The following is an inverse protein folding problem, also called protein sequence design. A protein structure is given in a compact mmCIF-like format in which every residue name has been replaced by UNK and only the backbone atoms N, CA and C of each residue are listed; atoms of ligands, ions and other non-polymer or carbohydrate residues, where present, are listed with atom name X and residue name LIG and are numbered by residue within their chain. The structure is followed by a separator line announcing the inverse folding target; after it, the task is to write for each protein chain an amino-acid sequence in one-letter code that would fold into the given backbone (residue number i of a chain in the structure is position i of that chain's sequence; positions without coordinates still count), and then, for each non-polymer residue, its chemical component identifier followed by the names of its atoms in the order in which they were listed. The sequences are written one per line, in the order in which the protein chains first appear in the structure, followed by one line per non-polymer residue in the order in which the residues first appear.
data_IF_068893597696
#
_entry.id   IF_068893597696
#
_cell.length_a   1.000
_cell.length_b   1.000
_cell.length_c   1.000
_cell.angle_alpha   90.00
_cell.angle_beta   90.00
_cell.angle_gamma   90.00
#
_symmetry.space_group_name_H-M   'P 1'
#
loop_
_entity.id
_entity.type
_entity.pdbx_description
1 polymer ?
#
# COMPACT_ATOMS: atom_id res chain seq x y z
N UNK A 1 -7.18 54.09 3.46
CA UNK A 1 -5.64 53.66 3.46
C UNK A 1 -6.27 52.00 4.00
N UNK A 2 -6.15 51.36 2.70
CA UNK A 2 -6.14 49.88 2.86
C UNK A 2 -5.26 48.78 2.23
N UNK A 3 -4.72 48.24 2.85
CA UNK A 3 -3.39 47.53 2.01
C UNK A 3 -4.03 46.44 1.49
N UNK A 4 -3.82 46.43 -0.21
CA UNK A 4 -3.99 45.54 -0.73
C UNK A 4 -3.21 44.30 -0.86
N UNK A 5 -3.37 43.04 0.03
CA UNK A 5 -3.00 41.91 -0.12
C UNK A 5 -2.49 41.46 -1.44
N UNK A 6 -1.44 41.38 -2.28
CA UNK A 6 -1.03 40.60 -3.52
C UNK A 6 -1.46 39.59 -3.46
N UNK A 7 -2.33 38.72 -3.83
CA UNK A 7 -2.25 37.70 -4.56
C UNK A 7 -1.35 37.10 -5.50
N UNK A 8 -0.30 36.64 -4.89
CA UNK A 8 0.35 35.94 -6.08
C UNK A 8 -0.70 34.93 -7.23
N UNK A 9 -0.52 35.10 -8.56
CA UNK A 9 -1.08 33.95 -9.05
C UNK A 9 0.09 33.52 -9.61
N UNK A 10 0.39 31.88 -9.25
CA UNK A 10 1.06 31.27 -10.32
C UNK A 10 0.06 30.82 -10.99
N UNK A 11 0.49 30.97 -12.26
CA UNK A 11 0.37 30.69 -13.78
C UNK A 11 0.67 29.42 -13.81
N UNK A 12 -0.17 28.50 -13.68
CA UNK A 12 -0.23 27.04 -14.28
C UNK A 12 -0.50 26.59 -15.65
N UNK A 13 0.26 26.99 -16.32
CA UNK A 13 0.56 26.53 -17.81
C UNK A 13 1.96 25.59 -17.82
N UNK A 14 2.03 24.51 -18.06
CA UNK A 14 3.40 24.07 -18.12
C UNK A 14 3.76 24.03 -20.20
N UNK A 15 4.89 25.44 -20.00
CA UNK A 15 5.59 25.96 -21.52
C UNK A 15 6.12 24.90 -21.64
N UNK A 16 6.15 23.46 -23.12
CA UNK A 16 7.69 23.57 -23.12
C UNK A 16 7.90 24.13 -24.94
N UNK A 17 8.66 25.11 -24.71
CA UNK A 17 8.96 25.32 -26.13
C UNK A 17 10.23 24.38 -26.45
N UNK A 18 10.12 23.84 -27.66
CA UNK A 18 11.07 24.01 -28.96
C UNK A 18 10.64 23.22 -29.89
N UNK A 19 10.99 23.57 -31.10
CA UNK A 19 11.30 23.14 -32.61
C UNK A 19 11.20 21.85 -33.03
N UNK A 20 9.85 22.13 -33.86
CA UNK A 20 9.17 20.62 -34.70
C UNK A 20 8.66 19.36 -34.10
N UNK A 21 7.87 19.52 -34.50
CA UNK A 21 6.61 18.56 -35.09
C UNK A 21 5.16 18.19 -33.95
N UNK A 22 4.21 18.59 -34.14
CA UNK A 22 3.58 17.91 -32.92
C UNK A 22 2.63 16.70 -32.94
N UNK A 23 2.40 15.95 -31.95
CA UNK A 23 1.34 15.25 -31.21
C UNK A 23 1.25 15.46 -29.53
N UNK A 24 -0.08 16.04 -30.70
CA UNK A 24 -1.31 15.92 -29.51
C UNK A 24 -1.77 15.39 -28.38
N UNK A 25 -1.32 14.80 -27.43
CA UNK A 25 -1.64 14.36 -26.18
C UNK A 25 -3.19 14.94 -25.44
N UNK A 26 -4.08 14.29 -25.37
CA UNK A 26 -5.79 14.90 -25.47
C UNK A 26 -5.99 14.42 -24.20
N UNK A 27 -4.83 13.89 -23.39
CA UNK A 27 -5.12 13.65 -22.05
C UNK A 27 -4.55 12.62 -20.89
N UNK A 28 -3.68 13.35 -20.32
CA UNK A 28 -2.98 12.72 -18.76
C UNK A 28 -3.94 13.40 -17.62
N UNK A 29 -4.37 12.05 -17.48
CA UNK A 29 -5.27 12.46 -16.10
C UNK A 29 -4.27 11.81 -14.56
N UNK A 30 -3.59 12.87 -14.04
CA UNK A 30 -3.09 12.98 -12.83
C UNK A 30 -4.27 13.17 -11.87
N UNK A 31 -4.67 12.34 -10.53
CA UNK A 31 -5.37 12.23 -9.95
C UNK A 31 -4.36 12.40 -8.13
N UNK A 32 -3.99 13.82 -8.68
CA UNK A 32 -3.50 14.44 -7.47
C UNK A 32 -4.32 15.20 -6.48
N UNK A 33 -4.84 14.62 -6.14
CA UNK A 33 -5.55 15.31 -4.71
C UNK A 33 -5.51 16.68 -4.34
N UNK A 34 -5.87 17.82 -4.81
CA UNK A 34 -5.36 19.14 -4.30
C UNK A 34 -5.90 19.38 -2.84
N UNK A 35 -5.26 20.13 -2.04
CA UNK A 35 -5.21 20.03 -0.67
C UNK A 35 -6.49 20.70 0.08
N UNK A 36 -7.09 21.14 -1.15
CA UNK A 36 -8.55 21.91 -1.02
C UNK A 36 -10.09 20.78 -0.65
N UNK A 37 -9.52 19.16 -1.38
CA UNK A 37 -10.61 18.59 -1.46
C UNK A 37 -10.55 17.84 -0.05
N UNK A 38 -9.03 17.62 0.50
CA UNK A 38 -9.04 16.56 1.91
C UNK A 38 -9.82 18.27 2.68
N UNK A 39 -9.95 19.39 2.93
CA UNK A 39 -10.53 20.28 3.74
C UNK A 39 -11.82 20.09 4.04
N UNK A 40 -12.71 20.35 2.58
CA UNK A 40 -13.96 20.19 2.52
C UNK A 40 -14.52 19.24 3.25
N UNK A 41 -13.90 17.73 3.01
CA UNK A 41 -14.16 16.41 3.67
C UNK A 41 -14.19 16.21 5.09
N UNK A 42 -13.50 17.35 5.83
CA UNK A 42 -13.59 17.28 7.21
C UNK A 42 -14.71 18.01 7.77
N UNK A 43 -15.20 18.93 6.96
CA UNK A 43 -15.93 20.61 7.38
C UNK A 43 -17.78 19.93 7.59
N UNK A 44 -17.92 18.44 7.59
CA UNK A 44 -19.24 18.06 7.09
C UNK A 44 -19.97 17.36 8.51
N UNK A 45 -19.05 16.77 9.83
CA UNK A 45 -19.00 16.21 10.71
C UNK A 45 -19.02 17.05 12.34
N UNK A 46 -19.37 17.97 12.28
CA UNK A 46 -19.65 18.54 13.71
C UNK A 46 -20.49 19.01 14.23
N UNK A 47 -21.23 18.15 14.37
CA UNK A 47 -22.60 17.64 15.26
C UNK A 47 -22.90 16.48 16.23
N UNK A 48 -23.11 16.11 17.53
CA UNK A 48 -23.27 15.38 18.29
C UNK A 48 -23.06 14.08 19.25
N UNK A 49 -22.48 13.70 20.19
CA UNK A 49 -22.08 12.00 20.54
C UNK A 49 -21.20 11.32 20.86
N UNK A 50 -19.94 12.04 21.84
CA UNK A 50 -18.48 11.34 21.26
C UNK A 50 -18.00 10.35 21.69
N UNK A 51 -19.23 9.49 21.78
CA UNK A 51 -19.08 7.67 21.98
C UNK A 51 -19.63 6.72 20.53
N UNK A 52 -20.81 7.28 19.92
CA UNK A 52 -21.04 6.92 18.88
C UNK A 52 -20.65 6.74 17.54
N UNK A 53 -20.06 7.90 17.28
CA UNK A 53 -19.37 8.23 16.32
C UNK A 53 -18.23 7.93 15.90
N UNK A 54 -17.11 7.02 17.15
CA UNK A 54 -16.12 6.53 16.64
C UNK A 54 -16.59 5.06 16.29
N UNK A 55 -17.31 4.51 16.80
CA UNK A 55 -17.81 3.05 16.25
C UNK A 55 -18.40 3.45 14.62
N UNK A 56 -18.70 4.56 14.15
CA UNK A 56 -19.43 4.76 13.17
C UNK A 56 -18.37 4.62 11.84
N UNK A 57 -17.11 5.74 12.32
CA UNK A 57 -16.20 5.86 11.56
C UNK A 57 -15.20 4.68 11.36
N UNK A 58 -15.31 3.44 12.54
CA UNK A 58 -14.16 2.35 12.19
C UNK A 58 -14.81 1.63 11.43
N UNK A 59 -16.46 1.47 11.63
CA UNK A 59 -16.92 0.48 10.48
C UNK A 59 -17.02 0.87 9.09
N UNK A 60 -16.98 2.41 8.72
CA UNK A 60 -17.14 3.49 7.68
C UNK A 60 -15.76 3.08 7.30
N UNK A 61 -14.46 2.77 7.90
CA UNK A 61 -13.06 2.63 7.66
C UNK A 61 -12.59 1.55 6.51
N UNK A 62 -13.38 0.30 7.89
CA UNK A 62 -13.09 -1.01 6.48
C UNK A 62 -13.90 -0.79 5.07
N UNK A 63 -15.12 -0.33 5.28
CA UNK A 63 -15.83 0.67 3.82
C UNK A 63 -15.32 1.68 2.92
N UNK A 64 -14.29 2.23 3.26
CA UNK A 64 -14.20 3.28 2.99
C UNK A 64 -13.02 3.21 1.36
N UNK A 65 -14.39 3.20 0.32
CA UNK A 65 -14.16 3.06 -1.21
C UNK A 65 -12.75 4.53 -1.88
N UNK A 66 -11.69 4.61 -1.15
CA UNK A 66 -10.99 5.36 -1.50
C UNK A 66 -10.07 3.96 -2.13
N UNK A 67 -10.08 3.82 -3.52
CA UNK A 67 -9.54 2.47 -4.44
C UNK A 67 -8.15 2.74 -4.10
N UNK A 68 -7.63 4.33 -4.37
CA UNK A 68 -6.18 5.05 -4.76
C UNK A 68 -5.61 4.80 -3.77
N UNK A 69 -6.09 4.72 -2.04
CA UNK A 69 -4.77 4.32 -0.92
C UNK A 69 -4.73 2.51 -1.26
N UNK A 70 -5.50 2.41 -1.19
CA UNK A 70 -5.76 0.68 -1.31
C UNK A 70 -4.94 0.37 -2.33
N UNK A 71 -4.55 1.07 -3.86
CA UNK A 71 -3.43 0.61 -4.77
C UNK A 71 -1.81 0.83 -4.12
N UNK A 72 -1.87 2.10 -3.86
CA UNK A 72 -0.92 2.40 -3.38
C UNK A 72 0.06 1.13 -1.94
N UNK A 73 -1.29 0.92 -1.24
CA UNK A 73 -1.26 0.18 -0.07
C UNK A 73 -0.59 -1.33 -0.95
N UNK A 74 -0.87 -1.91 -1.63
CA UNK A 74 -1.51 -3.05 -2.32
C UNK A 74 0.20 -3.15 -3.03
N UNK A 75 0.74 -1.63 -3.78
CA UNK A 75 1.81 -1.68 -4.68
C UNK A 75 3.10 -2.02 -3.83
N UNK A 76 2.98 -1.27 -2.49
CA UNK A 76 4.19 -1.40 -1.61
C UNK A 76 4.42 -2.68 -0.63
N UNK A 77 3.07 -3.46 -0.08
CA UNK A 77 2.59 -4.99 0.34
C UNK A 77 3.74 -5.61 -0.55
N UNK A 78 3.15 -5.45 -1.96
CA UNK A 78 3.99 -6.56 -2.98
C UNK A 78 5.69 -6.37 -3.08
N UNK A 79 6.01 -5.61 -3.33
CA UNK A 79 7.83 -4.82 -3.32
C UNK A 79 7.81 -5.10 -1.71
N UNK A 80 7.58 -4.90 -0.56
CA UNK A 80 7.93 -5.15 1.36
C UNK A 80 8.43 -6.88 1.02
N UNK A 81 7.11 -7.54 0.51
CA UNK A 81 7.33 -9.24 0.73
C UNK A 81 7.92 -9.39 -0.18
N UNK A 82 8.42 -9.35 -1.32
CA UNK A 82 9.57 -10.25 -1.97
C UNK A 82 10.65 -11.30 -1.56
N UNK A 83 10.99 -12.33 -2.26
CA UNK A 83 12.09 -13.23 -1.29
C UNK A 83 13.15 -12.43 -1.48
N UNK A 84 13.99 -11.81 -2.09
CA UNK A 84 15.06 -11.59 -2.40
C UNK A 84 15.02 -9.67 -1.55
N UNK A 85 14.11 -9.73 -0.55
CA UNK A 85 14.72 -7.48 0.25
C UNK A 85 14.39 -8.55 1.64
N UNK A 86 15.71 -8.18 2.19
CA UNK A 86 16.04 -8.01 3.52
C UNK A 86 16.03 -7.11 4.02
N UNK A 87 16.08 -7.02 5.61
CA UNK A 87 16.48 -5.90 5.92
C UNK A 87 17.01 -6.00 7.56
N UNK A 88 18.02 -4.63 7.64
CA UNK A 88 19.13 -4.88 8.66
C UNK A 88 18.60 -4.55 10.28
N UNK A 89 18.63 -4.83 11.33
CA UNK A 89 18.06 -4.06 12.58
C UNK A 89 17.06 -2.60 12.71
N UNK A 90 18.41 -1.73 12.00
CA UNK A 90 17.60 -0.44 11.87
C UNK A 90 16.63 0.06 11.10
N UNK A 91 16.95 -1.15 9.88
CA UNK A 91 15.62 -0.36 8.94
C UNK A 91 14.18 -0.95 9.35
N UNK A 92 14.50 -2.45 9.56
CA UNK A 92 13.35 -3.19 10.23
C UNK A 92 12.75 -2.10 11.28
N UNK A 93 13.08 -1.80 12.39
CA UNK A 93 12.61 -1.09 13.97
C UNK A 93 12.21 0.28 13.18
N UNK A 94 12.44 1.03 11.96
CA UNK A 94 12.01 1.98 10.93
C UNK A 94 11.09 1.86 10.44
N UNK A 95 10.36 0.79 9.98
CA UNK A 95 9.28 0.03 9.75
C UNK A 95 8.71 -0.13 10.70
N UNK A 96 9.03 -0.33 11.53
CA UNK A 96 7.64 -0.76 13.05
C UNK A 96 7.11 -0.01 13.57
N UNK A 97 8.35 1.39 13.65
CA UNK A 97 8.17 2.55 13.91
C UNK A 97 6.93 3.43 13.19
N UNK A 98 7.11 3.13 11.45
CA UNK A 98 6.08 3.15 10.47
C UNK A 98 4.33 3.04 10.88
N UNK A 99 4.29 1.92 10.67
CA UNK A 99 2.91 1.57 11.31
C UNK A 99 2.33 2.13 12.86
N UNK A 100 3.05 2.26 13.41
CA UNK A 100 2.47 2.65 14.77
C UNK A 100 2.77 3.81 15.28
N UNK A 101 3.41 5.09 14.44
CA UNK A 101 4.06 6.09 15.00
C UNK A 101 5.13 5.66 16.51
N UNK A 102 5.70 4.50 16.47
CA UNK A 102 6.26 4.39 17.54
C UNK A 102 5.41 4.00 19.15
N UNK A 103 4.15 4.36 18.93
CA UNK A 103 3.68 3.93 20.19
C UNK A 103 3.52 2.25 20.05
N UNK A 104 2.99 1.87 19.40
CA UNK A 104 2.82 0.29 19.54
C UNK A 104 4.20 -0.86 20.59
N UNK A 105 4.13 -1.07 21.44
CA UNK A 105 5.14 -2.16 21.85
C UNK A 105 5.28 -3.73 20.70
N UNK A 106 6.19 -3.51 20.41
CA UNK A 106 6.87 -4.68 18.65
C UNK A 106 7.42 -5.29 19.90
N UNK A 107 6.99 -7.16 19.75
CA UNK A 107 7.68 -7.97 19.90
C UNK A 107 8.89 -7.95 18.87
N UNK A 108 10.58 -7.81 18.90
CA UNK A 108 11.12 -8.42 17.90
C UNK A 108 11.95 -9.20 18.16
N UNK A 109 12.04 -10.45 17.07
CA UNK A 109 13.19 -11.63 17.88
C UNK A 109 14.65 -11.06 17.05
N UNK A 110 15.52 -12.09 17.96
CA UNK A 110 16.66 -11.52 17.96
C UNK A 110 17.15 -12.19 16.17
N UNK A 111 17.52 -11.35 15.59
CA UNK A 111 17.98 -12.10 13.66
C UNK A 111 18.72 -11.07 13.42
N UNK A 112 19.90 -11.49 12.50
CA UNK A 112 21.00 -10.14 11.94
C UNK A 112 19.99 -9.69 11.17
N UNK A 113 19.13 -10.40 10.33
CA UNK A 113 18.50 -9.85 9.02
C UNK A 113 17.25 -10.45 8.95
N UNK A 114 16.06 -9.61 8.72
CA UNK A 114 14.80 -9.94 8.28
C UNK A 114 14.22 -9.76 7.34
N UNK A 115 12.80 -10.58 7.18
CA UNK A 115 12.27 -10.44 5.74
C UNK A 115 11.04 -9.40 5.93
N UNK A 116 10.73 -9.01 4.33
CA UNK A 116 9.29 -8.58 4.77
C UNK A 116 8.18 -9.34 5.07
N UNK A 117 8.17 -10.32 4.91
CA UNK A 117 7.10 -11.55 5.35
C UNK A 117 7.51 -11.72 7.13
N UNK A 118 8.18 -11.00 7.80
CA UNK A 118 7.85 -11.07 9.51
C UNK A 118 7.53 -9.91 9.22
N UNK A 119 8.02 -8.95 8.90
CA UNK A 119 7.15 -7.22 9.26
C UNK A 119 5.70 -7.38 8.93
N UNK A 120 5.23 -7.96 7.83
CA UNK A 120 3.86 -8.48 8.00
C UNK A 120 3.12 -9.23 8.74
N UNK A 121 3.93 -10.06 9.73
CA UNK A 121 3.36 -10.71 10.70
C UNK A 121 3.14 -9.96 11.85
N UNK A 122 4.63 -9.28 11.57
CA UNK A 122 4.29 -7.76 13.00
C UNK A 122 3.26 -7.08 12.90
N UNK A 123 2.60 -6.74 11.60
CA UNK A 123 1.79 -5.61 11.19
C UNK A 123 0.11 -6.06 11.16
N UNK A 124 0.27 -7.32 11.27
CA UNK A 124 -1.11 -8.44 12.09
C UNK A 124 -1.13 -8.21 13.40
N UNK A 125 -0.05 -8.70 13.95
CA UNK A 125 0.17 -9.20 15.45
C UNK A 125 1.20 -8.17 15.69
N UNK A 126 1.32 -7.00 16.44
CA UNK A 126 2.75 -6.76 17.15
C UNK A 126 3.12 -6.86 18.12
N UNK A 127 2.50 -7.57 19.03
CA UNK A 127 2.76 -7.97 20.21
C UNK A 127 2.14 -8.92 20.92
N UNK A 128 2.89 -10.02 22.07
CA UNK A 128 1.76 -11.10 22.30
C UNK A 128 0.00 -10.83 23.13
N UNK A 129 -0.20 -9.59 23.05
CA UNK A 129 -0.96 -9.07 23.82
C UNK A 129 -2.48 -9.22 23.05
N UNK A 130 -1.72 -8.50 21.35
CA UNK A 130 -2.75 -8.70 19.96
C UNK A 130 -3.27 -10.39 19.66
N UNK A 131 -4.16 -10.19 20.57
CA UNK A 131 -4.76 -12.43 20.47
C UNK A 131 -5.51 -12.00 19.04
N UNK A 132 -4.95 -11.73 17.92
CA UNK A 132 -5.09 -12.01 16.51
C UNK A 132 -4.40 -13.04 16.16
N UNK A 133 -5.14 -14.35 15.60
CA UNK A 133 -4.41 -15.48 15.29
C UNK A 133 -5.16 -15.90 14.35
N UNK A 134 -4.44 -15.15 12.57
CA UNK A 134 -5.40 -15.16 11.28
C UNK A 134 -4.57 -16.60 10.86
N UNK A 135 -5.63 -17.05 10.55
CA UNK A 135 -4.94 -18.49 9.16
C UNK A 135 -5.83 -17.97 7.86
N UNK A 136 -4.85 -17.94 6.87
CA UNK A 136 -5.52 -17.82 5.54
C UNK A 136 -4.77 -18.52 4.21
N UNK A 137 -5.60 -18.84 3.56
CA UNK A 137 -4.59 -19.53 2.38
C UNK A 137 -5.11 -18.76 1.21
N UNK A 138 -4.30 -17.69 0.68
CA UNK A 138 -4.67 -16.73 -0.66
C UNK A 138 -3.72 -17.14 -2.03
N UNK A 139 -4.51 -17.28 -3.46
CA UNK A 139 -3.56 -17.82 -4.40
C UNK A 139 -3.63 -16.60 -5.05
N UNK A 140 -2.74 -15.73 -5.08
CA UNK A 140 -2.18 -14.18 -6.10
C UNK A 140 -2.23 -14.43 -7.82
N UNK A 141 -1.98 -13.44 -8.34
CA UNK A 141 -2.43 -13.47 -9.66
C UNK A 141 -1.13 -14.06 -10.13
N UNK A 142 0.06 -13.88 -9.41
CA UNK A 142 1.25 -14.14 -9.92
C UNK A 142 1.57 -16.04 -9.92
N UNK A 143 1.00 -16.50 -9.19
CA UNK A 143 0.66 -18.00 -8.55
C UNK A 143 0.52 -18.97 -9.67
N UNK A 144 1.57 -19.77 -9.72
CA UNK A 144 1.74 -20.49 -10.57
C UNK A 144 1.06 -22.18 -10.44
N UNK A 145 2.35 -22.98 -9.74
CA UNK A 145 2.17 -24.37 -9.25
C UNK A 145 2.85 -24.45 -7.87
N UNK A 146 2.41 -25.54 -7.46
CA UNK A 146 3.59 -26.18 -6.12
C UNK A 146 3.17 -25.72 -4.79
N UNK A 147 1.87 -24.68 -4.72
CA UNK A 147 1.79 -23.83 -2.96
C UNK A 147 2.88 -23.71 -2.69
N UNK A 148 3.07 -23.28 -1.51
CA UNK A 148 4.02 -22.61 -0.83
C UNK A 148 5.24 -22.59 -1.43
N UNK A 149 5.55 -23.93 -2.28
CA UNK A 149 6.99 -23.89 -2.83
C UNK A 149 7.24 -23.42 -4.20
N UNK A 150 5.69 -22.04 -4.26
CA UNK A 150 5.41 -21.43 -6.02
C UNK A 150 7.02 -20.73 -5.97
N UNK A 151 7.26 -21.16 -7.79
CA UNK A 151 8.50 -20.32 -7.97
C UNK A 151 8.72 -18.55 -7.76
N UNK A 152 7.64 -18.18 -8.34
CA UNK A 152 6.64 -16.88 -8.35
C UNK A 152 6.47 -16.27 -7.16
N UNK A 153 5.89 -17.45 -5.92
CA UNK A 153 6.04 -16.85 -4.54
C UNK A 153 4.13 -16.58 -4.43
N UNK A 154 3.83 -16.99 -5.26
CA UNK A 154 2.54 -16.08 -5.24
C UNK A 154 1.66 -16.69 -4.54
N UNK A 155 2.03 -17.93 -3.46
CA UNK A 155 1.22 -18.52 -2.83
C UNK A 155 1.23 -17.99 -1.32
N UNK A 156 -0.13 -16.73 -0.96
CA UNK A 156 -0.06 -16.55 0.48
C UNK A 156 -0.41 -17.44 1.59
N UNK A 157 0.43 -17.76 2.31
CA UNK A 157 0.12 -18.24 3.33
C UNK A 157 0.42 -18.20 4.95
N UNK A 158 -0.65 -17.64 5.42
CA UNK A 158 -0.88 -17.12 6.68
C UNK A 158 -1.20 -18.12 7.94
N UNK A 159 -0.48 -18.47 8.88
CA UNK A 159 -0.83 -19.21 10.03
C UNK A 159 -0.29 -19.00 11.25
N UNK A 160 -0.88 -18.49 11.91
CA UNK A 160 -1.40 -17.95 13.66
C UNK A 160 -0.99 -16.83 13.44
N UNK A 161 -1.02 -15.65 12.29
CA UNK A 161 -0.90 -14.33 12.19
C UNK A 161 0.78 -14.33 12.01
N UNK A 162 1.57 -15.46 10.98
CA UNK A 162 2.63 -15.43 10.57
C UNK A 162 2.43 -15.28 9.07
N UNK A 163 3.13 -14.99 8.61
CA UNK A 163 3.50 -15.07 6.69
C UNK A 163 4.17 -16.16 6.36
N UNK A 164 3.90 -17.23 6.01
CA UNK A 164 5.30 -18.03 6.15
C UNK A 164 5.21 -18.29 4.60
N UNK A 165 4.52 -18.20 3.48
CA UNK A 165 5.22 -17.72 2.21
C UNK A 165 4.07 -17.12 1.59
N UNK A 166 4.62 -16.53 0.40
CA UNK A 166 4.21 -15.29 -0.57
C UNK A 166 4.20 -13.96 -1.11
N UNK A 167 4.01 -13.38 -1.61
CA UNK A 167 3.77 -11.85 -1.28
C UNK A 167 2.61 -11.44 -1.38
N UNK A 168 2.36 -10.62 -0.92
CA UNK A 168 1.10 -10.12 -0.66
C UNK A 168 0.82 -9.08 -1.16
N UNK A 169 -0.24 -9.40 -2.25
CA UNK A 169 -1.18 -8.43 -3.37
C UNK A 169 -2.35 -7.86 -3.30
N UNK A 170 -2.98 -7.72 -4.37
CA UNK A 170 -4.46 -7.45 -4.37
C UNK A 170 -5.54 -8.84 -3.75
N UNK A 171 -4.94 -9.57 -4.33
CA UNK A 171 -6.14 -11.29 -4.02
C UNK A 171 -6.03 -10.79 -2.68
N UNK A 172 -4.81 -10.54 -1.70
CA UNK A 172 -4.73 -10.93 -0.29
C UNK A 172 -5.47 -9.75 0.31
N UNK A 173 -4.71 -8.29 -0.66
CA UNK A 173 -5.45 -7.16 0.57
C UNK A 173 -6.70 -6.36 0.22
N UNK A 174 -7.00 -6.89 -1.42
CA UNK A 174 -8.19 -5.83 -1.80
C UNK A 174 -9.27 -6.33 -1.14
N UNK A 175 -10.49 -5.51 -1.15
CA UNK A 175 -11.66 -5.49 -1.26
C UNK A 175 -12.69 -6.69 -2.12
N UNK A 176 -12.08 -7.09 -2.81
CA UNK A 176 -12.93 -7.88 -4.23
C UNK A 176 -12.67 -9.22 -3.77
N UNK A 177 -11.75 -9.74 -2.44
CA UNK A 177 -11.57 -11.08 -1.94
C UNK A 177 -12.76 -11.08 -0.42
N UNK A 178 -13.17 -12.09 -0.65
CA UNK A 178 -13.69 -12.80 0.74
C UNK A 178 -12.97 -13.60 1.72
N UNK A 179 -11.82 -14.36 0.99
CA UNK A 179 -11.22 -14.54 2.11
C UNK A 179 -10.20 -14.09 1.80
N UNK A 180 -9.90 -12.69 1.68
CA UNK A 180 -8.90 -11.89 2.20
C UNK A 180 -8.16 -11.47 3.42
N UNK A 181 -7.11 -11.10 3.61
CA UNK A 181 -6.70 -10.73 4.94
C UNK A 181 -7.51 -9.50 6.21
N UNK A 182 -8.36 -8.88 5.22
CA UNK A 182 -8.67 -7.53 6.05
C UNK A 182 -10.34 -8.40 6.27
N UNK A 183 -10.53 -9.05 5.17
CA UNK A 183 -11.59 -9.69 5.38
C UNK A 183 -12.14 -10.98 6.48
N UNK A 184 -11.06 -11.70 6.75
CA UNK A 184 -11.17 -12.80 7.68
C UNK A 184 -10.87 -11.89 8.68
N UNK A 185 -10.03 -11.07 8.92
CA UNK A 185 -9.98 -9.92 10.50
C UNK A 185 -11.32 -9.53 10.69
N UNK A 186 -12.08 -9.00 10.17
CA UNK A 186 -13.39 -8.41 9.96
C UNK A 186 -14.83 -9.49 10.45
N UNK A 187 -14.68 -10.59 9.72
CA UNK A 187 -15.17 -11.82 10.42
C UNK A 187 -15.07 -12.26 11.28
N UNK A 188 -13.46 -12.27 11.74
CA UNK A 188 -13.36 -14.14 13.01
C UNK A 188 -12.64 -13.23 13.93
N UNK A 189 -12.34 -11.81 14.16
CA UNK A 189 -12.03 -10.66 15.56
C UNK A 189 -13.08 -9.97 15.93
N UNK A 190 -13.05 -8.31 15.23
CA UNK A 190 -13.94 -7.59 15.18
C UNK A 190 -13.60 -5.78 13.76
N UNK A 191 -14.29 -5.25 14.20
CA UNK A 191 -13.82 -4.35 13.17
C UNK A 191 -12.87 -3.61 13.43
N UNK A 192 -12.59 -2.97 15.18
CA UNK A 192 -11.54 -2.39 15.26
C UNK A 192 -10.26 -3.02 14.88
N UNK A 193 -9.77 -4.55 14.36
CA UNK A 193 -8.78 -5.23 14.94
C UNK A 193 -8.48 -5.03 13.49
N UNK A 194 -9.59 -5.14 12.42
CA UNK A 194 -9.32 -4.73 10.98
C UNK A 194 -9.24 -3.50 10.55
N UNK A 195 -9.90 -2.18 11.26
CA UNK A 195 -9.60 -1.27 10.92
C UNK A 195 -7.96 -1.03 11.29
N UNK A 196 -8.00 -1.36 12.61
CA UNK A 196 -6.15 -0.78 13.21
C UNK A 196 -5.27 -1.29 12.50
N UNK A 197 -5.44 -2.86 12.13
CA UNK A 197 -4.14 -3.71 11.12
C UNK A 197 -4.33 -2.68 9.62
N UNK A 198 -5.20 -2.06 9.18
CA UNK A 198 -5.52 -1.80 7.64
C UNK A 198 -4.43 0.03 7.83
N UNK A 199 -5.07 0.78 9.00
CA UNK A 199 -4.62 2.04 9.31
C UNK A 199 -2.82 1.75 9.42
N UNK A 200 -2.48 0.54 10.20
CA UNK A 200 -0.96 0.50 10.03
C UNK A 200 -0.26 0.01 8.70
N UNK A 201 -0.85 -0.49 8.09
CA UNK A 201 -0.55 -0.95 6.47
C UNK A 201 -0.35 0.58 5.81
N UNK A 202 -1.56 1.15 5.61
CA UNK A 202 -1.85 2.66 5.52
C UNK A 202 -0.36 3.30 5.02
N UNK A 203 -0.15 3.36 6.81
CA UNK A 203 1.00 4.16 7.18
C UNK A 203 1.96 3.79 6.58
N UNK A 204 2.83 2.51 6.97
CA UNK A 204 3.46 1.55 6.40
C UNK A 204 4.00 2.16 4.80
N UNK A 205 2.80 1.72 4.10
CA UNK A 205 2.39 1.63 2.91
C UNK A 205 3.25 3.67 2.40
N UNK A 206 2.86 4.14 2.66
CA UNK A 206 3.30 5.89 2.54
C UNK A 206 4.52 5.95 2.75
N UNK A 207 4.85 6.05 4.08
CA UNK A 207 6.05 6.22 4.67
C UNK A 207 7.08 5.20 3.71
N UNK A 208 6.92 3.73 3.54
CA UNK A 208 7.80 3.08 2.74
C UNK A 208 8.14 3.62 1.24
N UNK A 209 7.10 4.00 0.78
CA UNK A 209 7.42 4.34 -0.73
C UNK A 209 7.76 5.79 -0.54
N UNK A 210 7.88 6.51 0.09
CA UNK A 210 8.15 7.68 0.77
C UNK A 210 9.92 7.69 -0.05
N UNK A 211 10.07 6.65 0.95
CA UNK A 211 11.58 6.76 1.00
C UNK A 211 12.41 5.62 -0.09
N UNK A 212 11.90 4.99 -0.20
CA UNK A 212 12.38 4.02 -1.37
C UNK A 212 12.34 4.42 -2.96
N UNK A 213 11.08 5.46 -3.08
CA UNK A 213 10.86 6.09 -4.57
C UNK A 213 9.70 4.97 -5.25
N UNK A 214 9.16 5.49 -5.89
CA UNK A 214 8.60 4.97 -7.43
C UNK A 214 8.35 5.18 -8.72
N UNK A 215 8.86 5.36 -9.51
CA UNK A 215 8.86 6.08 -10.56
C UNK A 215 8.40 4.71 -11.57
N UNK A 216 7.94 5.92 -12.81
CA UNK A 216 7.43 4.98 -14.23
C UNK A 216 8.47 5.55 -14.93
N UNK A 217 9.13 4.98 -15.72
CA UNK A 217 9.90 5.63 -17.19
C UNK A 217 9.34 6.04 -18.13
N UNK A 218 9.53 6.74 -19.49
CA UNK A 218 9.10 6.80 -20.67
C UNK A 218 9.39 5.37 -21.23
N UNK A 219 10.78 4.60 -20.65
CA UNK A 219 11.00 3.57 -21.09
C UNK A 219 9.53 2.29 -20.77
N UNK A 220 9.44 2.45 -19.58
CA UNK A 220 8.59 1.27 -19.54
C UNK A 220 7.06 0.98 -20.30
N UNK A 221 7.14 2.37 -20.72
CA UNK A 221 5.70 2.40 -21.90
C UNK A 221 6.14 2.12 -23.46
N UNK A 222 7.58 2.45 -23.48
CA UNK A 222 7.55 2.26 -25.36
C UNK A 222 8.04 0.78 -24.93
N UNK A 223 7.39 0.18 -26.38
CA UNK A 223 7.45 -1.04 -27.17
C UNK A 223 8.53 -1.24 -27.35
N UNK A 224 8.92 -2.66 -26.75
CA UNK A 224 10.50 -2.34 -27.85
C UNK A 224 10.11 -2.86 -29.10
N UNK A 225 11.08 -2.37 -30.12
CA UNK A 225 10.52 -2.46 -31.84
C UNK A 225 10.68 -4.09 -31.60
N UNK A 226 9.49 -4.23 -33.17
CA UNK A 226 9.92 -5.78 -33.56
C UNK A 226 11.28 -6.36 -33.78
N UNK A 227 11.58 -7.43 -32.78
CA UNK A 227 12.59 -8.23 -33.72
C UNK A 227 12.26 -8.74 -34.65
N UNK A 228 13.15 -8.07 -36.36
CA UNK A 228 13.06 -8.24 -37.48
C UNK A 228 13.84 -9.68 -37.33
N UNK A 229 13.21 -11.12 -37.66
CA UNK A 229 13.84 -11.91 -37.67
C UNK A 229 15.28 -12.02 -38.53
N UNK A 230 16.00 -12.44 -37.53
CA UNK A 230 17.53 -12.15 -38.40
C UNK A 230 17.59 -12.60 -39.39
N UNK A 231 17.91 -12.48 -40.44
CA UNK A 231 18.22 -12.86 -42.15
C UNK A 231 19.67 -13.36 -42.38
N UNK A 232 19.66 -14.40 -41.32
CA UNK A 232 21.18 -15.19 -42.10
C UNK A 232 22.13 -15.04 -42.85
N UNK A 233 23.06 -14.42 -43.57
CA UNK A 233 23.77 -14.15 -44.98
C UNK A 233 24.13 -15.37 -44.39
N UNK A 234 23.86 -15.82 -45.86
CA UNK A 234 24.13 -17.51 -46.40
C UNK A 234 25.54 -16.80 -47.58
#
# INVERSE_FOLDING_TARGET
MARREEKRRCTEEPCIEDVRCPRRIKRIRFSAFSGEGIRNSAGLRTVQNGLLNLRMVQNNLCTQKNPETLVASTQASFLITQKDTFYDRAAFSLMCCYMGDAMDHVDLPPVELWTGKQLFSVLVRPNAHTEAFVNLIVKEKIYTKYETMCPSDGYVYFRNSELISGQVGKATLGNDNKDGLFSVLLRDYNSHAAASCKNRLAKLSARWLWNHGFSVGIDDVHQPPAEQPSVCPF
#
